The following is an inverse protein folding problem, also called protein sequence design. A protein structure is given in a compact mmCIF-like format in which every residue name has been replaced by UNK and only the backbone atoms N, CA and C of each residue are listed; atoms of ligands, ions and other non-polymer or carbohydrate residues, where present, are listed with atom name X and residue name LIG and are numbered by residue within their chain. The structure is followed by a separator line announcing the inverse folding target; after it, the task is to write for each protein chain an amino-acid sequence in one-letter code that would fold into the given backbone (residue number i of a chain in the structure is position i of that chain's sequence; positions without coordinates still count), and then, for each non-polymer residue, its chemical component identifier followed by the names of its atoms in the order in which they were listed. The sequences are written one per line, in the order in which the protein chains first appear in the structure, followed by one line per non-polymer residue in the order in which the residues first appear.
data_IF_203125015299
#
_entry.id   IF_203125015299
#
_cell.length_a   1.000
_cell.length_b   1.000
_cell.length_c   1.000
_cell.angle_alpha   90.00
_cell.angle_beta   90.00
_cell.angle_gamma   90.00
#
_symmetry.space_group_name_H-M   'P 1'
#
loop_
_entity.id
_entity.type
_entity.pdbx_description
1 polymer ?
#
# COMPACT_ATOMS: atom_id res chain seq x y z
N UNK A 1 -4.44 -7.32 31.44
CA UNK A 1 -4.30 -7.28 30.27
C UNK A 1 -3.36 -8.46 29.06
N UNK A 2 -3.95 -9.12 29.05
CA UNK A 2 -3.05 -10.08 28.67
C UNK A 2 -2.29 -9.53 27.13
N UNK A 3 -1.65 -9.37 26.77
CA UNK A 3 -1.01 -8.95 25.58
C UNK A 3 -0.94 -8.69 24.72
N UNK A 4 -1.34 -10.57 24.01
CA UNK A 4 -2.09 -11.15 22.63
C UNK A 4 -3.44 -10.06 22.47
N UNK A 5 -4.40 -9.83 23.23
CA UNK A 5 -5.61 -9.08 23.51
C UNK A 5 -5.44 -7.53 23.39
N UNK A 6 -4.69 -6.91 23.94
CA UNK A 6 -3.82 -5.25 23.50
C UNK A 6 -3.21 -5.11 22.39
N UNK A 7 -2.16 -6.38 21.69
CA UNK A 7 -2.14 -6.40 20.10
C UNK A 7 -3.28 -6.40 19.20
N UNK A 8 -4.43 -7.77 19.67
CA UNK A 8 -5.57 -7.40 18.48
C UNK A 8 -5.87 -6.14 18.24
N UNK A 9 -5.93 -5.28 20.00
CA UNK A 9 -7.09 -3.81 19.51
C UNK A 9 -6.31 -3.57 18.48
N UNK A 10 -4.90 -3.11 18.20
CA UNK A 10 -4.28 -2.16 17.34
C UNK A 10 -4.38 -2.65 16.07
N UNK A 11 -4.88 -3.89 15.98
CA UNK A 11 -5.02 -4.17 14.07
C UNK A 11 -5.95 -3.34 13.29
N UNK A 12 -7.18 -2.67 13.47
CA UNK A 12 -8.23 -1.57 13.44
C UNK A 12 -7.38 -0.15 13.05
N UNK A 13 -7.23 -0.43 14.82
CA UNK A 13 -6.56 1.62 14.36
C UNK A 13 -5.16 1.47 13.48
N UNK A 14 -4.35 0.71 13.47
CA UNK A 14 -3.27 0.83 12.48
C UNK A 14 -3.34 0.85 11.17
N UNK A 15 -4.39 -0.37 10.82
CA UNK A 15 -5.18 -0.12 9.42
C UNK A 15 -5.67 0.55 9.10
N UNK A 16 -6.70 1.10 10.30
CA UNK A 16 -7.20 2.83 9.64
C UNK A 16 -6.50 3.81 9.18
N UNK A 17 -5.22 4.02 10.43
CA UNK A 17 -4.72 5.07 10.24
C UNK A 17 -3.57 5.05 8.73
N UNK A 18 -3.48 3.78 8.57
CA UNK A 18 -2.59 3.66 7.28
C UNK A 18 -3.58 4.02 6.15
N UNK A 19 -4.90 3.48 6.25
CA UNK A 19 -5.88 4.06 4.92
C UNK A 19 -6.57 5.52 4.94
N UNK A 20 -6.15 6.28 6.00
CA UNK A 20 -6.34 7.42 6.06
C UNK A 20 -5.12 8.34 5.87
N UNK A 21 -4.17 7.96 6.06
CA UNK A 21 -3.01 8.70 5.18
C UNK A 21 -2.74 8.21 3.89
N UNK A 22 -3.10 7.19 3.75
CA UNK A 22 -2.71 6.84 1.43
C UNK A 22 -4.20 7.60 1.34
N UNK A 23 -5.15 7.17 2.17
CA UNK A 23 -6.20 8.41 1.31
C UNK A 23 -6.26 9.45 0.90
N UNK A 24 -6.00 10.03 2.07
CA UNK A 24 -5.63 11.91 2.43
C UNK A 24 -4.57 12.23 1.74
N UNK A 25 -3.49 11.69 1.37
CA UNK A 25 -2.48 11.82 -0.05
C UNK A 25 -2.57 11.83 -1.11
N UNK A 26 -3.11 10.68 -1.61
CA UNK A 26 -3.93 10.31 -3.06
C UNK A 26 -4.82 11.62 -3.43
N UNK A 27 -5.62 11.88 -2.54
CA UNK A 27 -6.27 13.21 -2.52
C UNK A 27 -6.03 14.64 -2.34
N UNK A 28 -4.32 14.48 -2.25
CA UNK A 28 -4.12 16.14 -1.78
C UNK A 28 -3.62 15.57 -3.34
N UNK A 29 -2.64 14.63 -3.41
CA UNK A 29 -2.01 14.61 -5.13
C UNK A 29 -2.67 15.26 -6.29
N UNK A 30 -3.92 14.57 -6.43
CA UNK A 30 -5.31 14.81 -7.22
C UNK A 30 -5.51 15.97 -7.33
N UNK A 31 -5.64 17.20 -6.18
CA UNK A 31 -5.62 18.50 -6.37
C UNK A 31 -4.44 19.38 -6.08
N UNK A 32 -3.48 18.73 -6.43
CA UNK A 32 -2.21 19.65 -6.57
C UNK A 32 -2.40 20.53 -8.14
N UNK A 33 -2.56 22.18 -7.63
CA UNK A 33 -2.57 22.74 -9.01
C UNK A 33 -1.52 22.48 -9.83
N UNK A 34 -2.23 22.94 -10.93
CA UNK A 34 -0.95 22.78 -12.12
C UNK A 34 -0.16 23.83 -12.29
N UNK A 35 1.35 23.34 -12.18
CA UNK A 35 2.60 24.09 -12.09
C UNK A 35 2.54 25.26 -13.05
N UNK A 36 2.89 26.67 -12.64
CA UNK A 36 2.50 28.23 -13.78
C UNK A 36 3.06 28.05 -14.92
N UNK A 37 2.50 28.54 -16.12
CA UNK A 37 3.20 28.47 -16.93
C UNK A 37 4.95 29.35 -17.20
N UNK A 38 5.58 28.74 -17.56
CA UNK A 38 7.46 29.36 -17.28
C UNK A 38 7.99 28.76 -16.28
N UNK A 39 6.92 28.31 -14.88
CA UNK A 39 8.17 27.54 -13.76
C UNK A 39 8.84 26.11 -14.47
N UNK A 40 9.62 25.62 -13.50
CA UNK A 40 10.84 24.85 -14.06
C UNK A 40 9.80 23.15 -13.38
N UNK A 41 8.41 23.65 -12.81
CA UNK A 41 7.53 22.46 -11.92
C UNK A 41 8.79 21.94 -11.27
N UNK A 42 9.67 22.04 -10.38
CA UNK A 42 10.48 21.43 -9.55
C UNK A 42 9.45 21.44 -7.95
N UNK A 43 9.10 22.14 -7.62
CA UNK A 43 8.17 22.52 -6.41
C UNK A 43 7.00 21.30 -6.42
N UNK A 44 5.94 21.50 -7.53
CA UNK A 44 4.95 20.75 -7.78
C UNK A 44 6.09 18.83 -8.43
N UNK A 45 6.62 18.64 -8.72
CA UNK A 45 7.10 17.42 -8.57
C UNK A 45 7.78 16.93 -7.54
N UNK A 46 8.36 17.79 -6.49
CA UNK A 46 8.50 17.27 -4.81
C UNK A 46 7.39 17.13 -4.17
N UNK A 47 6.34 18.25 -4.62
CA UNK A 47 5.27 17.79 -3.66
C UNK A 47 4.45 16.47 -4.03
N UNK A 48 4.49 16.17 -5.12
CA UNK A 48 3.85 14.99 -5.70
C UNK A 48 4.57 13.54 -5.38
N UNK A 49 6.38 13.90 -5.09
CA UNK A 49 6.56 12.94 -4.72
C UNK A 49 6.84 12.58 -3.56
N UNK A 50 6.28 13.59 -2.81
CA UNK A 50 6.05 13.54 -1.17
C UNK A 50 4.80 12.91 -0.83
N UNK A 51 3.50 13.46 -2.18
CA UNK A 51 2.04 12.98 -1.71
C UNK A 51 2.76 10.91 -1.81
N UNK A 52 3.25 11.23 -2.84
CA UNK A 52 3.29 9.46 -3.55
C UNK A 52 4.13 8.76 -2.38
N UNK A 53 5.08 9.44 -1.34
CA UNK A 53 6.01 8.73 -0.70
C UNK A 53 4.99 8.20 0.69
N UNK A 54 4.22 8.87 1.05
CA UNK A 54 3.20 9.06 2.36
C UNK A 54 2.39 8.26 2.10
N UNK A 55 1.66 8.08 0.86
CA UNK A 55 0.57 7.59 0.56
C UNK A 55 1.00 5.84 0.42
N UNK A 56 2.10 5.56 -0.09
CA UNK A 56 3.23 4.35 -0.20
C UNK A 56 3.23 3.86 1.25
N UNK A 57 3.95 4.78 1.95
CA UNK A 57 3.83 4.33 3.57
C UNK A 57 2.75 3.93 4.48
N UNK A 58 1.55 4.94 3.89
CA UNK A 58 0.30 4.53 4.64
C UNK A 58 -0.46 3.72 3.96
N UNK A 59 0.11 2.68 3.02
CA UNK A 59 -0.70 1.60 2.12
C UNK A 59 -0.14 0.36 2.90
N UNK A 60 1.47 0.69 2.93
CA UNK A 60 2.23 -0.46 4.03
C UNK A 60 1.48 -0.57 5.41
N UNK A 61 1.80 0.73 5.85
CA UNK A 61 1.22 0.76 7.53
C UNK A 61 -0.37 -0.05 7.66
N UNK A 62 -0.93 -0.05 6.16
CA UNK A 62 -2.15 -0.51 6.41
C UNK A 62 -2.41 -2.00 5.95
N UNK A 63 -1.58 -2.65 5.20
CA UNK A 63 -1.41 -3.87 4.56
C UNK A 63 -1.05 -4.98 5.96
N UNK A 64 -0.12 -3.95 6.44
CA UNK A 64 0.78 -4.56 8.07
C UNK A 64 -0.02 -4.81 9.40
N UNK A 65 -0.98 -3.71 9.28
CA UNK A 65 -1.90 -3.53 10.30
C UNK A 65 -2.86 -4.97 10.36
N UNK A 66 -3.76 -4.85 8.75
CA UNK A 66 -4.53 -6.40 8.51
C UNK A 66 -3.75 -7.73 8.88
N UNK A 67 -2.39 -7.28 9.23
CA UNK A 67 -1.84 -8.97 9.05
C UNK A 67 -1.66 -9.24 10.56
N UNK A 68 -1.51 -8.34 11.53
CA UNK A 68 -1.77 -8.37 13.41
C UNK A 68 -2.61 -9.06 13.15
N UNK A 69 -1.97 -10.11 14.39
CA UNK A 69 -3.55 -11.54 15.12
C UNK A 69 -4.11 -10.46 16.17
N UNK A 70 -5.61 -10.97 15.53
CA UNK A 70 -6.62 -10.61 16.43
C UNK A 70 -6.32 -11.09 18.12
N UNK A 71 -6.89 -10.02 18.75
CA UNK A 71 -6.91 -10.43 20.46
C UNK A 71 -8.34 -11.33 20.08
N UNK A 72 -8.08 -11.66 21.61
CA UNK A 72 -9.76 -12.31 22.61
C UNK A 72 -10.41 -11.31 22.56
N UNK A 73 -11.25 -11.22 21.43
CA UNK A 73 -12.80 -10.19 21.17
C UNK A 73 -12.64 -9.18 20.64
N UNK A 74 -11.56 -8.88 20.25
CA UNK A 74 -11.04 -7.28 19.35
C UNK A 74 -10.02 -7.87 17.90
N UNK A 75 -10.98 -7.16 17.19
CA UNK A 75 -10.26 -7.16 15.83
C UNK A 75 -11.12 -7.83 14.61
N UNK A 76 -10.49 -8.10 13.61
CA UNK A 76 -10.74 -9.02 12.43
C UNK A 76 -10.02 -10.18 12.30
N UNK A 77 -10.65 -11.42 12.60
CA UNK A 77 -10.36 -12.53 12.56
C UNK A 77 -10.08 -13.04 10.78
N UNK A 78 -8.78 -12.76 10.42
CA UNK A 78 -8.40 -13.11 8.78
C UNK A 78 -7.58 -14.55 9.18
N UNK A 79 -7.70 -15.59 7.85
CA UNK A 79 -7.26 -16.65 8.25
C UNK A 79 -5.45 -16.46 7.33
N UNK A 80 -5.02 -17.28 7.31
CA UNK A 80 -3.72 -17.23 6.98
C UNK A 80 -3.31 -16.95 5.93
N UNK A 81 -3.84 -17.54 4.69
CA UNK A 81 -3.41 -16.72 3.44
C UNK A 81 -4.23 -15.41 3.29
N UNK A 82 -5.53 -15.16 3.80
CA UNK A 82 -5.42 -13.38 3.83
C UNK A 82 -4.34 -12.73 4.44
N UNK A 83 -3.98 -12.92 5.79
CA UNK A 83 -2.65 -12.51 6.19
C UNK A 83 -1.47 -12.66 5.66
N UNK A 84 -1.60 -13.40 5.03
CA UNK A 84 -0.23 -13.67 3.53
C UNK A 84 -0.47 -12.49 2.82
N UNK A 85 -1.93 -12.24 1.89
CA UNK A 85 -2.14 -11.21 0.83
C UNK A 85 -1.20 -10.23 1.35
N UNK A 86 -1.82 -9.69 2.86
CA UNK A 86 -1.63 -8.27 3.35
C UNK A 86 0.10 -8.05 3.52
N UNK A 87 0.59 -8.99 4.12
CA UNK A 87 2.13 -9.17 3.58
C UNK A 87 3.09 -8.78 2.72
N UNK A 88 2.00 -9.93 1.93
CA UNK A 88 2.79 -9.49 0.46
C UNK A 88 2.53 -8.58 -0.48
N UNK A 89 1.29 -7.96 -0.19
CA UNK A 89 1.08 -6.46 -0.39
C UNK A 89 2.23 -5.35 0.38
N UNK A 90 2.22 -5.55 1.14
CA UNK A 90 3.21 -4.70 1.94
C UNK A 90 4.59 -4.92 1.07
N UNK A 91 5.30 -6.12 1.11
CA UNK A 91 6.58 -6.55 0.30
C UNK A 91 6.29 -5.91 -1.36
N UNK A 92 5.02 -6.22 -1.64
CA UNK A 92 4.57 -5.57 -2.96
C UNK A 92 4.92 -4.00 -3.51
N UNK A 93 4.69 -3.81 -2.40
CA UNK A 93 4.46 -1.68 -2.52
C UNK A 93 5.78 -1.58 -2.08
N UNK A 94 6.56 -2.02 -1.49
CA UNK A 94 8.09 -1.55 -0.94
C UNK A 94 8.65 -1.96 -2.29
N UNK A 95 8.69 -3.27 -2.40
CA UNK A 95 9.60 -3.45 -4.27
C UNK A 95 9.00 -2.67 -5.23
N UNK A 96 7.97 -2.16 -4.95
CA UNK A 96 7.31 -1.16 -6.10
C UNK A 96 8.37 0.02 -6.30
N UNK A 97 8.71 0.31 -5.25
CA UNK A 97 9.63 1.95 -5.27
C UNK A 97 11.15 1.41 -5.51
N UNK A 98 11.98 0.14 -4.64
CA UNK A 98 13.23 -0.37 -4.50
C UNK A 98 13.63 -1.04 -5.78
N UNK A 99 12.48 -2.08 -6.45
CA UNK A 99 13.02 -2.73 -7.33
C UNK A 99 13.64 -1.97 -8.83
N UNK A 100 12.69 -0.84 -9.01
CA UNK A 100 12.93 -0.38 -10.08
C UNK A 100 14.23 0.90 -9.89
N UNK A 101 14.64 1.04 -8.51
CA UNK A 101 15.61 1.88 -8.47
C UNK A 101 16.88 1.36 -8.76
N UNK A 102 17.26 -0.17 -8.00
CA UNK A 102 18.38 -1.03 -8.26
C UNK A 102 18.29 -1.49 -9.30
N UNK A 103 17.25 -1.97 -10.42
CA UNK A 103 17.00 -2.64 -11.59
C UNK A 103 17.52 -1.53 -12.46
N UNK A 104 17.46 -0.35 -12.07
CA UNK A 104 17.57 1.30 -13.04
C UNK A 104 18.68 0.45 -14.01
N UNK A 105 19.90 0.68 -13.11
CA UNK A 105 21.41 0.38 -13.72
C UNK A 105 21.96 -0.82 -14.73
N UNK A 106 21.11 -1.88 -14.35
CA UNK A 106 20.89 -2.92 -15.12
C UNK A 106 20.19 -2.61 -16.23
N UNK A 107 19.17 -2.53 -16.55
CA UNK A 107 18.08 -1.87 -17.34
C UNK A 107 18.68 -1.32 -18.48
N UNK A 108 19.48 0.03 -17.82
CA UNK A 108 19.56 0.83 -18.81
C UNK A 108 21.16 0.32 -19.64
N UNK A 109 22.06 -0.59 -18.91
CA UNK A 109 22.72 -1.31 -19.90
C UNK A 109 22.57 -2.70 -20.68
N UNK A 110 21.35 -2.73 -20.57
CA UNK A 110 20.74 -3.84 -21.63
C UNK A 110 20.17 -3.08 -22.80
N UNK A 111 19.97 -1.35 -23.11
CA UNK A 111 19.16 -1.22 -24.38
C UNK A 111 17.59 -0.93 -23.83
N UNK A 112 17.09 -1.59 -22.83
CA UNK A 112 15.75 -1.45 -22.67
C UNK A 112 15.91 -0.31 -22.10
N UNK A 113 14.44 0.36 -22.99
CA UNK A 113 13.99 1.66 -22.78
C UNK A 113 13.36 2.08 -20.93
N UNK A 114 13.29 3.29 -20.62
CA UNK A 114 13.27 3.49 -19.16
C UNK A 114 11.41 2.94 -18.97
N UNK A 115 10.77 2.80 -20.14
CA UNK A 115 9.26 2.26 -20.28
C UNK A 115 9.16 0.82 -19.43
N UNK A 116 10.32 -0.06 -19.26
CA UNK A 116 10.25 -1.33 -18.81
C UNK A 116 10.62 -1.18 -17.06
N UNK A 117 11.05 -0.15 -16.49
CA UNK A 117 11.20 0.01 -15.76
C UNK A 117 10.34 0.80 -14.52
N UNK A 118 9.24 1.60 -16.03
CA UNK A 118 8.35 2.35 -15.22
C UNK A 118 7.23 1.26 -15.77
N UNK A 119 7.04 0.39 -16.10
CA UNK A 119 5.82 -1.15 -16.41
C UNK A 119 6.11 -1.79 -15.40
N UNK A 120 7.19 -2.23 -14.61
CA UNK A 120 7.09 -3.26 -13.52
C UNK A 120 7.47 -2.31 -12.20
N UNK A 121 7.35 -1.55 -11.99
CA UNK A 121 6.90 -0.20 -11.22
C UNK A 121 5.09 -0.52 -10.99
N UNK A 122 5.03 0.23 -12.03
CA UNK A 122 3.08 0.42 -11.72
C UNK A 122 2.75 -1.51 -11.42
N UNK A 123 3.20 -2.76 -12.36
CA UNK A 123 2.73 -3.77 -11.99
C UNK A 123 2.77 -4.31 -11.16
N UNK A 124 4.00 -4.07 -9.64
CA UNK A 124 4.12 -4.21 -8.42
C UNK A 124 3.03 -3.67 -7.56
N UNK A 125 3.25 -2.44 -8.02
CA UNK A 125 1.74 -1.11 -7.29
C UNK A 125 0.93 -2.23 -7.47
N UNK A 126 -0.01 -2.39 -8.73
CA UNK A 126 -1.20 -3.01 -8.69
C UNK A 126 -1.43 -4.78 -8.32
N UNK A 127 -0.33 -5.30 -8.13
CA UNK A 127 -0.05 -6.50 -7.37
C UNK A 127 -0.19 -6.29 -6.12
N UNK A 128 0.37 -4.88 -5.64
CA UNK A 128 0.26 -4.98 -3.92
C UNK A 128 -1.42 -4.23 -3.49
N UNK A 129 -2.05 -3.41 -4.73
CA UNK A 129 -3.35 -2.82 -4.55
C UNK A 129 -4.59 -3.92 -4.31
N UNK A 130 -4.22 -5.06 -6.06
CA UNK A 130 -4.96 -6.64 -6.01
C UNK A 130 -4.82 -7.29 -4.38
N UNK A 131 -3.76 -7.48 -3.86
CA UNK A 131 -3.56 -8.33 -2.49
C UNK A 131 -4.12 -8.13 -1.63
N UNK A 132 -4.07 -6.70 -1.62
CA UNK A 132 -5.10 -6.30 -0.30
C UNK A 132 -6.45 -6.06 -0.27
N UNK A 133 -6.75 -5.46 -1.75
CA UNK A 133 -8.25 -5.80 -2.10
C UNK A 133 -8.68 -6.84 -2.14
N UNK A 134 -7.93 -8.18 -2.75
CA UNK A 134 -8.76 -9.11 -2.41
C UNK A 134 -8.43 -10.11 -1.48
N UNK A 135 -7.88 -9.78 -0.45
CA UNK A 135 -7.76 -9.92 1.19
C UNK A 135 -8.75 -9.95 1.82
N UNK A 136 -9.12 -8.55 1.44
CA UNK A 136 -10.07 -7.63 2.41
C UNK A 136 -11.66 -8.49 1.63
N UNK A 137 -12.12 -8.37 0.17
CA UNK A 137 -12.76 -8.78 -0.58
C UNK A 137 -13.28 -9.76 -0.35
N UNK A 138 -12.26 -11.02 -0.13
CA UNK A 138 -12.25 -12.39 0.23
C UNK A 138 -13.10 -12.70 1.43
N UNK A 139 -12.59 -11.45 2.67
CA UNK A 139 -13.35 -11.49 4.13
C UNK A 139 -14.56 -11.20 4.34
N UNK A 140 -14.89 -10.30 3.27
CA UNK A 140 -16.21 -9.92 3.32
C UNK A 140 -16.99 -10.63 2.70
N UNK A 141 -16.74 -11.53 1.52
CA UNK A 141 -17.68 -12.69 0.52
C UNK A 141 -17.54 -13.79 1.71
N UNK A 142 -17.05 -13.78 2.84
CA UNK A 142 -16.75 -15.10 3.74
C UNK A 142 -18.07 -14.61 4.40
N UNK A 143 -18.20 -13.15 5.42
CA UNK A 143 -19.08 -12.71 6.06
C UNK A 143 -20.79 -12.70 5.30
N UNK A 144 -20.46 -12.49 4.29
CA UNK A 144 -21.61 -12.37 3.58
C UNK A 144 -22.12 -13.61 3.35
N UNK A 145 -21.80 -15.13 3.06
CA UNK A 145 -21.72 -16.84 2.91
C UNK A 145 -22.34 -17.05 3.87
N UNK A 146 -21.72 -16.43 5.34
CA UNK A 146 -22.10 -17.07 6.55
C UNK A 146 -23.68 -16.68 6.94
N UNK A 147 -24.06 -15.33 6.12
CA UNK A 147 -25.47 -14.95 6.68
C UNK A 147 -26.48 -15.17 6.24
N UNK A 148 -26.14 -16.13 4.74
CA UNK A 148 -27.51 -16.75 3.88
C UNK A 148 -27.70 -18.27 4.83
#
# INVERSE_FOLDING_TARGET
MRVRSALGSLQLPIAGFGLLVSGWSIRRALALPEPPAGSDGFVSGLASLALYALALIGFVVAALGFAIPPGDGFGVRFNRWQRRLFVGAAVAALLSVFAPLIAWSAVAATGLGFGVVAWSWIALLGCAVLALGGGLAWRVGEAVAVRR
#
